data_IF_808850944722
#
_entry.id   IF_808850944722
#
_cell.length_a   1.000
_cell.length_b   1.000
_cell.length_c   1.000
_cell.angle_alpha   90.00
_cell.angle_beta   90.00
_cell.angle_gamma   90.00
#
_symmetry.space_group_name_H-M   'P 1'
#
loop_
_entity.id
_entity.type
_entity.pdbx_description
1 polymer ?
#
# COMPACT_ATOMS: atom_id res chain seq x y z
N UNK A 1 -4.37 -26.99 -11.95
CA UNK A 1 -3.25 -25.71 -12.18
C UNK A 1 -3.60 -24.99 -10.92
N UNK A 2 -2.70 -25.02 -9.72
CA UNK A 2 -2.58 -24.14 -8.55
C UNK A 2 -1.67 -23.01 -8.77
N UNK A 3 -2.13 -21.74 -9.17
CA UNK A 3 -1.59 -20.75 -9.18
C UNK A 3 -1.04 -20.10 -8.27
N UNK A 4 0.03 -20.20 -7.76
CA UNK A 4 0.39 -19.30 -6.22
C UNK A 4 0.67 -17.50 -6.47
N UNK A 5 -0.04 -17.31 -5.69
CA UNK A 5 -0.25 -15.51 -5.81
C UNK A 5 0.92 -15.26 -5.19
N UNK A 6 1.59 -14.47 -6.11
CA UNK A 6 2.39 -13.71 -5.92
C UNK A 6 2.80 -11.92 -5.42
N UNK A 7 3.60 -12.06 -4.22
CA UNK A 7 3.25 -10.69 -3.52
C UNK A 7 4.12 -9.73 -3.89
N UNK A 8 4.26 -8.40 -4.50
CA UNK A 8 5.16 -7.72 -4.71
C UNK A 8 5.06 -6.52 -3.78
N UNK A 9 6.34 -5.90 -3.48
CA UNK A 9 6.05 -4.63 -2.41
C UNK A 9 5.65 -3.52 -3.59
N UNK A 10 4.92 -2.45 -3.45
CA UNK A 10 4.38 -1.52 -4.02
C UNK A 10 4.52 -0.25 -3.24
N UNK A 11 5.09 0.72 -3.53
CA UNK A 11 4.89 2.07 -3.49
C UNK A 11 4.45 3.30 -4.07
N UNK A 12 3.22 3.61 -3.75
CA UNK A 12 2.55 5.08 -3.52
C UNK A 12 2.87 5.73 -2.68
N UNK A 13 2.64 7.31 -3.43
CA UNK A 13 2.98 8.28 -2.81
C UNK A 13 1.76 9.70 -2.76
N UNK A 14 1.26 9.74 -1.18
CA UNK A 14 0.08 10.98 -1.20
C UNK A 14 0.44 11.79 -0.31
N UNK A 15 -0.61 12.71 -0.20
CA UNK A 15 -0.37 13.93 0.13
C UNK A 15 -0.57 14.11 1.73
N UNK A 16 -0.10 15.21 2.59
CA UNK A 16 -0.14 14.80 3.77
C UNK A 16 0.56 13.63 4.69
N UNK A 17 0.56 14.10 6.05
CA UNK A 17 0.88 12.78 6.72
C UNK A 17 0.56 11.82 7.21
N UNK A 18 1.29 10.77 8.11
CA UNK A 18 0.82 9.74 8.49
C UNK A 18 0.13 9.55 9.75
N UNK A 19 -1.10 9.13 9.46
CA UNK A 19 -2.14 9.25 11.03
C UNK A 19 -1.19 8.27 12.33
N UNK A 20 -1.08 9.07 12.95
CA UNK A 20 -1.03 8.44 14.20
C UNK A 20 -2.08 7.35 14.64
N UNK A 21 -1.16 5.71 14.65
CA UNK A 21 -1.47 4.88 15.35
C UNK A 21 -2.64 4.28 14.20
N UNK A 22 -2.80 4.56 13.18
CA UNK A 22 -3.68 3.82 12.23
C UNK A 22 -2.90 4.53 10.45
N UNK A 23 -1.42 4.41 10.79
CA UNK A 23 -1.22 5.10 9.52
C UNK A 23 -0.83 3.53 8.41
N UNK A 24 -1.11 2.40 9.03
CA UNK A 24 -1.23 1.21 7.64
C UNK A 24 -2.36 0.84 7.51
N UNK A 25 -3.07 1.45 8.49
CA UNK A 25 -4.63 1.21 7.91
C UNK A 25 -4.96 1.92 6.55
N UNK A 26 -4.68 3.17 6.60
CA UNK A 26 -4.65 4.19 5.99
C UNK A 26 -4.36 4.15 4.43
N UNK A 27 -2.86 3.86 4.55
CA UNK A 27 -2.22 3.47 3.53
C UNK A 27 -3.24 2.26 2.61
N UNK A 28 -3.33 1.13 3.19
CA UNK A 28 -4.73 -0.56 2.97
C UNK A 28 -5.44 0.04 2.17
N UNK A 29 -6.47 0.82 2.79
CA UNK A 29 -7.36 1.47 2.13
C UNK A 29 -7.49 2.59 0.94
N UNK A 30 -6.21 3.04 0.79
CA UNK A 30 -6.05 3.85 -0.25
C UNK A 30 -5.54 3.37 -0.85
N UNK A 31 -4.90 2.00 -0.84
CA UNK A 31 -4.14 1.20 -2.13
C UNK A 31 -5.54 0.32 -2.84
N UNK A 32 -6.95 0.37 -1.94
CA UNK A 32 -7.79 -0.57 -2.31
C UNK A 32 -8.41 0.13 -3.01
N UNK A 33 -8.55 1.73 -2.82
CA UNK A 33 -9.17 2.62 -3.50
C UNK A 33 -8.36 2.75 -5.15
N UNK A 34 -7.00 2.73 -5.42
CA UNK A 34 -6.66 3.00 -6.26
C UNK A 34 -6.48 1.93 -7.26
N UNK A 35 -6.42 0.40 -6.44
CA UNK A 35 -5.76 -0.45 -7.66
C UNK A 35 -7.05 -1.38 -7.37
N UNK A 36 -8.07 -1.13 -6.30
CA UNK A 36 -9.42 -1.92 -6.49
C UNK A 36 -9.01 -3.39 -5.52
N UNK A 37 -10.09 -4.32 -5.13
CA UNK A 37 -9.96 -5.27 -4.07
C UNK A 37 -9.33 -6.84 -4.62
N UNK A 38 -8.69 -6.53 -6.02
CA UNK A 38 -7.54 -7.66 -6.78
C UNK A 38 -6.69 -7.32 -6.66
N UNK A 39 -5.86 -6.14 -5.78
CA UNK A 39 -5.23 -5.76 -5.57
C UNK A 39 -4.45 -7.04 -4.52
N UNK A 40 -5.38 -6.80 -3.40
CA UNK A 40 -5.02 -7.50 -2.16
C UNK A 40 -4.45 -7.35 -1.42
N UNK A 41 -4.06 -5.60 -0.64
CA UNK A 41 -2.89 -4.96 0.02
C UNK A 41 -2.42 -5.63 0.57
N UNK A 42 -1.43 -5.80 1.28
CA UNK A 42 -1.08 -6.17 2.96
C UNK A 42 0.20 -5.83 3.13
N UNK A 43 0.54 -5.86 4.59
CA UNK A 43 2.06 -5.30 5.42
C UNK A 43 1.85 -3.65 5.00
N UNK A 44 0.61 -3.00 4.94
CA UNK A 44 1.09 -1.95 4.44
C UNK A 44 1.56 -1.00 5.60
N UNK A 45 2.54 -0.16 5.21
CA UNK A 45 3.30 0.68 6.10
C UNK A 45 3.13 2.27 5.62
N UNK A 46 3.20 2.88 6.21
CA UNK A 46 3.52 4.69 5.98
C UNK A 46 4.69 5.43 6.85
N UNK A 47 5.42 5.92 6.08
CA UNK A 47 6.28 6.92 5.91
C UNK A 47 6.41 8.15 5.87
N UNK A 48 6.35 9.33 6.36
CA UNK A 48 6.35 10.51 6.30
C UNK A 48 7.58 11.34 5.38
N UNK A 49 6.77 11.76 4.40
CA UNK A 49 7.78 12.63 3.54
C UNK A 49 8.04 13.98 4.46
N UNK A 50 8.25 14.46 5.12
CA UNK A 50 8.66 15.63 5.82
C UNK A 50 8.91 16.95 5.48
N UNK A 51 9.73 16.79 4.53
CA UNK A 51 10.26 17.69 3.59
C UNK A 51 9.46 18.28 2.69
N UNK A 52 8.27 17.46 2.15
CA UNK A 52 7.09 17.80 1.23
C UNK A 52 5.55 17.73 1.69
N UNK A 53 5.76 17.64 2.66
CA UNK A 53 4.32 17.74 3.01
C UNK A 53 3.48 16.26 2.21
N UNK A 54 4.16 15.01 2.66
CA UNK A 54 3.80 13.92 1.81
C UNK A 54 4.10 13.05 2.44
N UNK A 55 3.71 11.70 2.64
CA UNK A 55 3.47 10.55 3.11
C UNK A 55 3.55 9.59 2.15
N UNK A 56 4.45 8.27 2.82
CA UNK A 56 4.99 7.15 1.33
C UNK A 56 4.03 6.20 1.91
N UNK A 57 3.38 5.66 1.16
CA UNK A 57 2.68 4.52 1.48
C UNK A 57 3.11 3.04 0.64
N UNK A 58 3.74 1.94 1.85
CA UNK A 58 4.27 0.65 0.74
C UNK A 58 3.44 -0.53 1.31
N UNK A 59 3.40 -1.12 0.14
CA UNK A 59 2.13 -2.32 0.66
C UNK A 59 2.59 -3.64 -0.33
N UNK A 60 2.60 -4.64 0.35
CA UNK A 60 2.11 -5.83 -0.57
C UNK A 60 1.54 -6.00 -1.58
N UNK A 61 1.36 -6.23 -2.38
CA UNK A 61 0.07 -6.63 -3.91
C UNK A 61 0.22 -7.81 -4.65
N UNK A 62 -0.77 -8.28 -4.90
CA UNK A 62 -0.71 -9.27 -6.13
C UNK A 62 -0.22 -8.39 -7.48
N UNK A 63 0.88 -9.19 -7.41
CA UNK A 63 1.77 -8.29 -8.99
C UNK A 63 2.07 -9.79 -9.58
N UNK A 64 1.14 -11.08 -10.02
CA UNK A 64 1.05 -12.42 -10.67
C UNK A 64 0.63 -13.23 -10.12
N UNK A 65 0.18 -14.33 -10.79
CA UNK A 65 -0.37 -15.88 -10.50
C UNK A 65 0.23 -16.66 -12.00
N UNK A 66 1.49 -17.41 -11.72
CA UNK A 66 2.13 -18.14 -12.13
C UNK A 66 1.27 -19.54 -12.61
#
# INVERSE_FOLDING_TARGET
MTGEIRFCPKEMTFDGACPLGTSGQSCFLEFLDRLGASAMPMHCSCKDLASVKKRACTCDVVCGAT
#
